data_IF_106431889579
#
_entry.id   IF_106431889579
#
_cell.length_a   1.000
_cell.length_b   1.000
_cell.length_c   1.000
_cell.angle_alpha   90.00
_cell.angle_beta   90.00
_cell.angle_gamma   90.00
#
_symmetry.space_group_name_H-M   'P 1'
#
loop_
_entity.id
_entity.type
_entity.pdbx_description
1 polymer ?
#
# COMPACT_ATOMS: atom_id res chain seq x y z
N UNK A 1 2.38 3.21 -25.07
CA UNK A 1 2.26 2.67 -23.83
C UNK A 1 0.55 2.59 -23.41
N UNK A 2 0.66 1.35 -23.41
CA UNK A 2 -1.44 0.44 -23.27
C UNK A 2 -1.36 -0.34 -21.81
N UNK A 3 -2.48 -0.20 -21.00
CA UNK A 3 -2.29 -0.55 -19.72
C UNK A 3 -2.84 -2.08 -20.06
N UNK A 4 -2.59 -3.14 -18.95
CA UNK A 4 -3.59 -4.56 -19.28
C UNK A 4 -5.07 -4.14 -18.77
N UNK A 5 -5.28 -5.66 -19.78
CA UNK A 5 -6.98 -5.64 -19.23
C UNK A 5 -7.14 -6.60 -17.93
N UNK A 6 -8.52 -6.36 -17.59
CA UNK A 6 -8.68 -7.45 -16.37
C UNK A 6 -8.10 -9.44 -16.79
N UNK A 7 -8.21 -9.28 -18.27
CA UNK A 7 -7.77 -10.77 -18.48
C UNK A 7 -6.19 -10.76 -18.43
N UNK A 8 -5.41 -10.02 -18.79
CA UNK A 8 -4.12 -9.77 -18.50
C UNK A 8 -3.97 -10.07 -16.84
N UNK A 9 -4.22 -9.40 -16.44
CA UNK A 9 -3.64 -9.52 -15.02
C UNK A 9 -3.87 -10.58 -14.50
N UNK A 10 -5.25 -11.06 -14.81
CA UNK A 10 -5.57 -12.46 -14.31
C UNK A 10 -4.86 -13.54 -14.61
N UNK A 11 -4.19 -13.60 -15.86
CA UNK A 11 -3.46 -14.41 -16.31
C UNK A 11 -1.75 -14.54 -15.96
N UNK A 12 -1.55 -13.11 -15.51
CA UNK A 12 0.02 -12.75 -15.42
C UNK A 12 0.61 -12.36 -14.03
N UNK A 13 -0.43 -11.41 -13.17
CA UNK A 13 -0.14 -10.59 -11.95
C UNK A 13 0.07 -11.65 -11.07
N UNK A 14 -0.26 -12.50 -10.94
CA UNK A 14 0.25 -13.51 -10.11
C UNK A 14 1.91 -14.09 -10.00
N UNK A 15 2.80 -13.69 -10.78
CA UNK A 15 4.03 -13.99 -11.04
C UNK A 15 4.44 -12.64 -10.57
N UNK A 16 4.07 -11.85 -10.39
CA UNK A 16 4.81 -10.42 -10.59
C UNK A 16 4.57 -9.76 -8.83
N UNK A 17 3.33 -10.27 -8.33
CA UNK A 17 2.71 -9.70 -6.53
C UNK A 17 2.78 -10.70 -5.95
N UNK A 18 2.97 -10.75 -4.48
CA UNK A 18 3.05 -11.26 -3.45
C UNK A 18 2.80 -10.17 -2.38
N UNK A 19 2.05 -10.61 -1.53
CA UNK A 19 0.75 -11.84 -1.72
C UNK A 19 -0.14 -11.28 -2.85
N UNK A 20 -0.97 -12.74 -3.86
CA UNK A 20 -1.65 -12.48 -5.00
C UNK A 20 -3.23 -13.36 -4.57
N UNK A 21 -4.10 -12.10 -4.66
CA UNK A 21 -5.58 -12.33 -4.56
C UNK A 21 -6.52 -12.08 -5.86
N UNK A 22 -6.87 -13.29 -5.96
CA UNK A 22 -7.49 -12.99 -7.67
C UNK A 22 -8.99 -12.05 -7.53
N UNK A 23 -9.57 -12.00 -6.29
CA UNK A 23 -10.67 -11.01 -6.19
C UNK A 23 -10.48 -9.74 -6.40
N UNK A 24 -8.56 -9.25 -5.57
CA UNK A 24 -8.87 -8.19 -5.74
C UNK A 24 -8.52 -7.46 -7.65
N UNK A 25 -8.56 -7.99 -8.40
CA UNK A 25 -8.72 -7.42 -9.39
C UNK A 25 -9.92 -7.24 -10.33
N UNK A 26 -10.11 -6.10 -10.81
CA UNK A 26 -11.03 -5.07 -10.68
C UNK A 26 -10.88 -4.06 -11.84
N UNK A 27 -11.85 -4.36 -13.05
CA UNK A 27 -12.13 -2.91 -14.09
C UNK A 27 -10.15 -2.44 -14.07
N UNK A 28 -9.80 -3.87 -14.87
CA UNK A 28 -8.68 -3.52 -15.77
C UNK A 28 -7.28 -3.01 -14.69
N UNK A 29 -7.59 -2.92 -13.00
CA UNK A 29 -6.84 -2.78 -12.14
C UNK A 29 -6.71 -3.91 -11.06
N UNK A 30 -5.53 -3.59 -9.85
CA UNK A 30 -5.56 -4.44 -8.81
C UNK A 30 -5.73 -3.60 -7.56
N UNK A 31 -6.60 -3.76 -6.57
CA UNK A 31 -6.68 -3.26 -5.55
C UNK A 31 -5.61 -3.69 -4.33
N UNK A 32 -5.03 -2.66 -4.00
CA UNK A 32 -3.89 -2.87 -3.06
C UNK A 32 -4.58 -2.51 -1.65
N UNK A 33 -3.44 -3.32 -0.62
CA UNK A 33 -4.33 -3.42 0.59
C UNK A 33 -3.14 -2.43 1.17
N UNK A 34 -3.65 -1.71 2.73
CA UNK A 34 -2.41 -1.22 3.36
C UNK A 34 -1.78 -2.72 4.64
N UNK A 35 -0.61 -2.27 4.49
CA UNK A 35 0.60 -2.93 4.93
C UNK A 35 0.47 -2.66 6.32
N UNK A 36 2.12 -2.87 7.25
CA UNK A 36 1.54 -3.18 9.00
C UNK A 36 2.47 -1.67 9.02
N UNK A 37 3.10 -0.93 8.06
CA UNK A 37 3.59 0.41 8.45
C UNK A 37 2.77 1.76 7.69
N UNK A 38 2.88 2.66 8.52
CA UNK A 38 2.17 4.03 8.53
C UNK A 38 3.73 5.21 8.66
N UNK A 39 4.03 6.29 8.33
CA UNK A 39 4.48 7.09 8.42
C UNK A 39 3.66 8.29 8.21
N UNK A 40 3.49 9.65 9.19
CA UNK A 40 2.16 10.43 9.40
C UNK A 40 3.55 11.63 8.91
N UNK A 41 3.65 12.53 8.48
CA UNK A 41 4.36 13.80 8.06
C UNK A 41 4.30 14.62 9.58
N UNK A 42 5.61 14.95 9.57
CA UNK A 42 5.91 16.34 11.21
C UNK A 42 5.56 17.13 10.70
N UNK A 43 4.60 17.87 11.69
CA UNK A 43 4.43 19.64 11.78
C UNK A 43 5.88 20.08 12.23
N UNK A 44 6.12 21.57 11.80
CA UNK A 44 7.92 21.68 11.83
C UNK A 44 7.85 22.29 13.27
N UNK A 45 7.04 22.37 14.37
CA UNK A 45 7.52 22.23 15.67
C UNK A 45 7.26 20.57 16.73
N UNK A 46 7.17 19.72 15.57
CA UNK A 46 6.90 18.44 16.21
C UNK A 46 8.62 17.57 16.66
N UNK A 47 8.80 17.51 17.73
CA UNK A 47 9.75 16.78 18.17
C UNK A 47 10.36 15.35 17.69
N UNK A 48 11.56 15.60 17.54
CA UNK A 48 12.20 14.20 16.33
C UNK A 48 11.63 13.00 17.30
N UNK A 49 11.26 12.61 18.32
CA UNK A 49 11.06 11.51 19.15
C UNK A 49 9.57 10.87 18.65
N UNK A 50 8.70 12.33 18.07
CA UNK A 50 7.50 12.19 18.41
C UNK A 50 7.22 12.03 16.39
N UNK A 51 8.44 11.78 15.68
CA UNK A 51 8.37 11.50 14.33
C UNK A 51 8.41 10.10 14.73
N UNK A 52 7.22 9.34 14.50
CA UNK A 52 7.64 7.80 14.76
C UNK A 52 6.51 7.23 13.69
N UNK A 53 7.66 5.87 12.77
CA UNK A 53 7.15 4.43 12.44
C UNK A 53 5.72 4.43 13.40
N UNK A 54 4.31 4.39 12.59
CA UNK A 54 3.34 3.77 13.27
C UNK A 54 3.32 1.86 12.71
N UNK A 55 3.71 1.00 13.29
CA UNK A 55 2.65 -0.35 13.30
C UNK A 55 2.15 -0.80 13.41
N UNK A 56 1.21 -1.45 12.66
CA UNK A 56 0.06 -1.23 12.83
C UNK A 56 -0.33 -3.00 13.21
N UNK A 57 -1.43 -3.69 13.98
CA UNK A 57 -1.70 -5.07 13.74
C UNK A 57 -2.89 -5.12 12.94
N UNK A 58 -3.54 -6.55 13.28
CA UNK A 58 -4.57 -6.32 12.60
C UNK A 58 -6.08 -5.81 13.15
N UNK A 59 -6.97 -5.11 12.39
CA UNK A 59 -7.89 -4.33 13.02
C UNK A 59 -7.63 -3.13 13.47
N UNK A 60 -6.26 -2.87 13.60
CA UNK A 60 -5.87 -1.57 13.83
C UNK A 60 -6.59 -0.48 12.79
N UNK A 61 -6.41 0.74 13.30
CA UNK A 61 -6.89 2.27 12.40
C UNK A 61 -5.48 2.87 12.77
N UNK A 62 -5.85 3.94 11.69
CA UNK A 62 -4.81 4.85 12.12
C UNK A 62 -5.38 6.42 11.56
N UNK A 63 -5.41 7.43 12.18
CA UNK A 63 -5.93 8.72 12.17
C UNK A 63 -4.79 9.61 11.77
N UNK A 64 -5.09 10.27 10.11
CA UNK A 64 -4.24 11.39 9.75
C UNK A 64 -4.78 12.89 10.12
N UNK A 65 -4.18 13.20 11.25
CA UNK A 65 -4.72 14.62 11.62
C UNK A 65 -4.77 15.78 10.55
N UNK A 66 -5.49 16.89 10.61
CA UNK A 66 -5.96 17.71 9.20
C UNK A 66 -4.63 18.22 9.07
N UNK A 67 -4.32 18.64 8.28
CA UNK A 67 -2.98 19.46 7.69
C UNK A 67 -1.78 18.46 7.40
N UNK A 68 -1.84 17.24 7.90
CA UNK A 68 -1.05 16.48 7.96
C UNK A 68 -1.02 15.40 7.03
N UNK A 69 -0.32 14.44 6.21
CA UNK A 69 -0.90 13.40 5.01
C UNK A 69 0.57 11.95 5.73
N UNK A 70 0.11 11.12 4.95
CA UNK A 70 0.81 10.04 5.69
C UNK A 70 1.37 9.25 4.04
N UNK A 71 2.34 8.66 4.82
CA UNK A 71 2.99 7.34 3.64
C UNK A 71 2.57 5.84 4.30
N UNK A 72 1.80 5.23 3.32
CA UNK A 72 1.05 3.83 4.01
C UNK A 72 2.00 3.24 2.93
N UNK A 73 2.65 1.86 3.94
CA UNK A 73 3.26 0.51 3.07
C UNK A 73 2.19 -0.06 2.83
N UNK A 74 2.38 -1.05 1.53
CA UNK A 74 1.29 -1.79 0.72
C UNK A 74 1.47 -3.57 1.56
N UNK A 75 0.47 -3.75 1.76
CA UNK A 75 0.97 -5.62 2.16
C UNK A 75 1.39 -6.41 1.24
N UNK A 76 1.17 -5.85 0.00
CA UNK A 76 1.65 -6.28 -1.27
C UNK A 76 3.25 -5.73 -1.73
N UNK A 77 4.13 -6.95 -2.36
CA UNK A 77 5.66 -6.33 -2.83
C UNK A 77 5.02 -6.35 -4.43
N UNK A 78 5.90 -6.24 -5.22
CA UNK A 78 5.88 -6.38 -6.56
C UNK A 78 7.52 -6.73 -6.68
N UNK A 79 7.48 -7.84 -7.62
CA UNK A 79 8.69 -8.79 -8.17
C UNK A 79 9.26 -7.66 -9.01
N UNK A 80 10.29 -7.54 -9.11
CA UNK A 80 11.27 -7.13 -10.10
C UNK A 80 11.19 -8.30 -11.17
N UNK A 81 10.92 -8.19 -12.08
CA UNK A 81 11.26 -9.20 -13.60
C UNK A 81 13.23 -8.83 -13.82
N UNK A 82 13.82 -9.39 -13.63
CA UNK A 82 14.90 -9.85 -14.65
C UNK A 82 15.40 -9.87 -15.60
#
# INVERSE_FOLDING_TARGET
MSFWSSQTLHSRLSSLIEPFDVNKIESASYQLCLGDEVYISALPDTPLEKRKKITLSEKDTVSIPPGQFAFLITSEKIKHLN
#
